data_IF_683738008859
#
_entry.id   IF_683738008859
#
_cell.length_a   1.000
_cell.length_b   1.000
_cell.length_c   1.000
_cell.angle_alpha   90.00
_cell.angle_beta   90.00
_cell.angle_gamma   90.00
#
_symmetry.space_group_name_H-M   'P 1'
#
loop_
_entity.id
_entity.type
_entity.pdbx_description
1 polymer ?
#
# COMPACT_ATOMS: atom_id res chain seq x y z
N UNK A 1 -22.61 9.65 -20.16
CA UNK A 1 -21.14 8.65 -20.22
C UNK A 1 -21.66 8.05 -19.43
N UNK A 2 -21.59 6.31 -19.22
CA UNK A 2 -21.20 6.26 -17.64
C UNK A 2 -19.92 5.21 -17.89
N UNK A 3 -18.85 5.25 -17.01
CA UNK A 3 -17.51 5.55 -16.61
C UNK A 3 -17.79 4.01 -15.93
N UNK A 4 -16.75 2.96 -16.51
CA UNK A 4 -16.33 1.80 -15.84
C UNK A 4 -15.13 2.10 -15.49
N UNK A 5 -15.37 1.77 -13.90
CA UNK A 5 -13.38 1.95 -13.42
C UNK A 5 -13.05 0.43 -13.36
N UNK A 6 -12.13 0.03 -13.80
CA UNK A 6 -10.85 -1.31 -14.33
C UNK A 6 -10.28 -1.51 -12.87
N UNK A 7 -10.52 -2.40 -12.61
CA UNK A 7 -9.53 -2.74 -11.04
C UNK A 7 -8.95 -4.30 -11.50
N UNK A 8 -7.84 -4.19 -11.47
CA UNK A 8 -6.67 -5.41 -11.81
C UNK A 8 -6.11 -6.21 -10.84
N UNK A 9 -6.42 -7.39 -10.95
CA UNK A 9 -5.51 -8.40 -9.60
C UNK A 9 -4.54 -8.99 -10.63
N UNK A 10 -3.12 -9.04 -9.80
CA UNK A 10 -2.16 -9.71 -10.27
C UNK A 10 -2.26 -10.91 -9.53
N UNK A 11 -3.14 -12.49 -10.14
CA UNK A 11 -2.57 -13.46 -10.33
C UNK A 11 -1.32 -13.73 -11.24
N UNK A 12 -0.82 -15.02 -10.35
CA UNK A 12 0.50 -15.44 -11.17
C UNK A 12 1.30 -14.60 -11.13
N UNK A 13 1.55 -13.17 -10.30
CA UNK A 13 2.67 -12.64 -10.79
C UNK A 13 4.04 -13.34 -10.15
N UNK A 14 4.07 -13.63 -9.08
CA UNK A 14 5.03 -13.60 -8.59
C UNK A 14 5.70 -15.41 -8.51
N UNK A 15 5.25 -15.72 -10.01
CA UNK A 15 5.91 -17.06 -10.38
C UNK A 15 6.97 -16.30 -11.88
N UNK A 16 6.83 -15.48 -12.23
CA UNK A 16 7.52 -14.26 -13.47
C UNK A 16 8.76 -13.77 -12.41
N UNK A 17 8.14 -13.00 -11.76
CA UNK A 17 9.09 -11.94 -10.91
C UNK A 17 10.03 -12.43 -10.06
N UNK A 18 11.18 -13.11 -10.34
CA UNK A 18 12.22 -13.40 -9.37
C UNK A 18 13.76 -12.84 -10.18
N UNK A 19 14.01 -12.45 -8.95
CA UNK A 19 15.61 -12.06 -8.90
C UNK A 19 16.63 -12.19 -10.20
N UNK A 20 17.06 -13.59 -10.10
CA UNK A 20 17.72 -14.13 -11.08
C UNK A 20 17.06 -15.35 -12.23
N UNK A 21 15.76 -14.85 -12.56
CA UNK A 21 15.15 -15.45 -13.95
C UNK A 21 13.47 -14.87 -13.56
N UNK A 22 13.40 -14.08 -15.14
CA UNK A 22 12.00 -13.17 -15.28
C UNK A 22 11.70 -11.94 -15.60
N UNK A 23 10.54 -11.48 -15.05
CA UNK A 23 10.77 -9.74 -15.34
C UNK A 23 10.22 -9.17 -14.37
N UNK A 24 10.87 -7.89 -13.90
CA UNK A 24 11.07 -7.43 -12.42
C UNK A 24 9.31 -7.17 -12.76
N UNK A 25 8.65 -6.87 -11.53
CA UNK A 25 7.18 -6.23 -11.77
C UNK A 25 7.35 -4.68 -12.28
N UNK A 26 7.91 -3.78 -11.84
CA UNK A 26 7.89 -2.72 -12.72
C UNK A 26 7.69 -2.31 -13.98
N UNK A 27 8.04 -3.53 -15.10
CA UNK A 27 7.91 -3.82 -16.16
C UNK A 27 6.27 -3.93 -16.79
N UNK A 28 5.40 -5.21 -15.69
CA UNK A 28 4.65 -5.20 -15.84
C UNK A 28 3.28 -4.04 -15.42
N UNK A 29 3.77 -3.28 -14.43
CA UNK A 29 3.27 -2.16 -14.02
C UNK A 29 3.07 -1.35 -15.57
N UNK A 30 3.94 -1.02 -15.77
CA UNK A 30 4.75 -0.55 -17.09
C UNK A 30 3.21 -0.89 -18.27
N UNK A 31 3.74 -1.96 -18.53
CA UNK A 31 2.27 -2.73 -19.58
C UNK A 31 0.88 -2.65 -19.04
N UNK A 32 0.74 -2.59 -17.99
CA UNK A 32 -0.70 -2.16 -17.16
C UNK A 32 -1.32 -0.91 -17.81
N UNK A 33 -0.53 -0.32 -16.97
CA UNK A 33 -0.85 1.51 -17.10
C UNK A 33 -0.91 1.47 -18.85
N UNK A 34 -0.25 1.49 -20.20
CA UNK A 34 -0.40 1.19 -21.18
C UNK A 34 -1.75 0.25 -21.91
N UNK A 35 -2.03 -0.89 -20.86
CA UNK A 35 -3.23 -1.36 -21.01
C UNK A 35 -4.27 -0.91 -21.08
N UNK A 36 -4.43 -0.16 -19.47
CA UNK A 36 -5.73 1.23 -19.48
C UNK A 36 -6.25 -0.05 -18.55
N UNK A 37 -5.64 0.05 -17.00
CA UNK A 37 -6.36 -0.23 -16.02
C UNK A 37 -6.45 1.00 -14.89
N UNK A 38 -7.33 1.28 -14.18
CA UNK A 38 -6.94 1.91 -13.01
C UNK A 38 -6.99 1.46 -11.68
N UNK A 39 -6.72 0.59 -11.47
CA UNK A 39 -6.33 -0.08 -9.83
C UNK A 39 -5.12 -1.00 -10.52
N UNK A 40 -4.53 -1.07 -9.65
CA UNK A 40 -3.13 -2.48 -9.87
C UNK A 40 -2.93 -2.64 -8.54
N UNK A 41 -2.77 -4.05 -7.96
CA UNK A 41 -1.94 -4.69 -6.59
C UNK A 41 -0.58 -3.78 -6.97
N UNK A 42 -0.27 -3.45 -5.89
CA UNK A 42 1.22 -2.42 -5.80
C UNK A 42 1.93 -3.34 -4.59
N UNK A 43 1.53 -4.18 -3.91
CA UNK A 43 2.21 -5.04 -2.59
C UNK A 43 2.04 -4.17 -1.16
N UNK A 44 2.37 -4.36 -0.07
CA UNK A 44 2.39 -3.45 1.44
C UNK A 44 3.47 -2.95 1.94
N UNK A 45 4.66 -3.71 1.60
CA UNK A 45 6.09 -3.75 1.65
C UNK A 45 5.81 -4.73 3.70
N UNK A 46 5.28 -4.39 4.56
CA UNK A 46 4.61 -4.33 5.91
C UNK A 46 4.03 -5.95 6.38
N UNK A 47 2.89 -6.15 4.94
CA UNK A 47 1.56 -7.32 5.08
C UNK A 47 3.17 -8.38 4.54
N UNK A 48 1.73 -9.10 4.55
CA UNK A 48 2.38 -10.99 4.25
C UNK A 48 2.77 -11.22 2.74
N UNK A 49 2.90 -10.50 1.94
CA UNK A 49 3.39 -11.05 0.74
C UNK A 49 4.90 -9.91 0.85
N UNK A 50 5.70 -10.78 0.06
CA UNK A 50 7.05 -9.77 -0.05
C UNK A 50 6.78 -8.44 -0.58
N UNK A 51 7.78 -7.21 -0.24
CA UNK A 51 7.58 -5.98 -0.87
C UNK A 51 8.71 -5.52 0.09
N UNK A 52 9.31 -4.97 -1.15
CA UNK A 52 11.34 -4.04 -0.41
C UNK A 52 10.89 -2.69 -0.54
N UNK A 53 10.67 -1.73 -0.09
CA UNK A 53 10.58 -0.43 0.32
C UNK A 53 10.83 0.47 -0.64
N UNK A 54 12.10 0.45 -1.17
CA UNK A 54 12.65 1.27 -2.30
C UNK A 54 12.17 1.14 -3.58
N UNK A 55 12.17 -0.19 -3.87
CA UNK A 55 11.60 -0.78 -5.44
C UNK A 55 10.38 -0.49 -5.21
N UNK A 56 9.47 -0.24 -4.13
CA UNK A 56 8.24 -0.36 -4.06
C UNK A 56 7.68 1.01 -4.56
N UNK A 57 8.55 1.97 -3.67
CA UNK A 57 8.52 3.27 -3.98
C UNK A 57 8.78 3.25 -5.43
N UNK A 58 9.64 3.16 -5.71
CA UNK A 58 10.13 3.07 -7.71
C UNK A 58 9.37 2.89 -8.34
N UNK A 59 8.17 1.87 -8.36
CA UNK A 59 6.67 1.30 -9.29
C UNK A 59 5.97 2.02 -9.58
N UNK A 60 5.81 2.40 -7.81
CA UNK A 60 4.30 3.26 -7.85
C UNK A 60 4.66 4.44 -8.17
N UNK A 61 5.54 5.17 -8.06
CA UNK A 61 6.11 6.37 -9.32
C UNK A 61 5.39 6.02 -10.39
N UNK A 62 6.51 5.17 -11.32
CA UNK A 62 6.08 4.63 -12.69
C UNK A 62 4.37 4.57 -12.39
N UNK A 63 3.93 3.95 -11.76
CA UNK A 63 2.25 3.68 -11.98
C UNK A 63 1.50 5.44 -12.24
N UNK A 64 2.05 6.18 -11.39
CA UNK A 64 1.30 7.50 -10.73
C UNK A 64 1.59 8.87 -11.28
N UNK A 65 2.78 9.24 -11.56
CA UNK A 65 3.87 10.41 -11.90
C UNK A 65 3.76 10.65 -13.94
N UNK A 66 3.61 11.52 -14.11
CA UNK A 66 3.88 11.64 -15.69
C UNK A 66 5.19 11.24 -16.16
N UNK A 67 6.43 11.72 -15.19
CA UNK A 67 7.83 11.98 -15.61
C UNK A 67 8.50 11.36 -14.36
N UNK A 68 9.07 10.26 -14.36
CA UNK A 68 9.91 9.57 -13.81
C UNK A 68 11.21 9.74 -13.82
N UNK A 69 12.39 9.95 -13.34
CA UNK A 69 13.85 10.39 -13.75
C UNK A 69 14.43 8.68 -13.08
N UNK A 70 15.47 8.92 -13.90
CA UNK A 70 16.23 7.49 -13.84
C UNK A 70 16.53 7.61 -12.30
N UNK A 71 16.81 6.72 -11.22
CA UNK A 71 17.15 6.61 -10.28
C UNK A 71 17.42 5.00 -9.72
N UNK A 72 18.72 4.35 -9.79
CA UNK A 72 18.94 3.26 -9.34
C UNK A 72 18.38 2.25 -8.21
N UNK A 73 18.55 3.44 -7.01
CA UNK A 73 18.66 3.15 -5.62
C UNK A 73 16.96 2.95 -5.54
N UNK A 74 16.05 2.71 -6.82
CA UNK A 74 14.69 2.53 -6.61
C UNK A 74 14.69 1.81 -8.06
N UNK A 75 15.87 1.11 -8.44
CA UNK A 75 15.15 0.27 -9.16
C UNK A 75 14.66 1.17 -10.86
N UNK A 76 15.07 1.90 -10.78
CA UNK A 76 14.28 2.91 -12.15
C UNK A 76 15.38 3.07 -12.96
N UNK A 77 15.85 2.13 -13.61
CA UNK A 77 16.70 2.17 -15.06
C UNK A 77 16.81 3.28 -15.82
N UNK A 78 15.64 3.56 -16.29
CA UNK A 78 15.56 4.29 -17.34
C UNK A 78 14.44 5.41 -16.94
N UNK A 79 14.86 6.86 -17.16
CA UNK A 79 13.60 7.73 -17.30
C UNK A 79 12.29 7.51 -18.39
N UNK A 80 11.20 8.03 -17.08
CA UNK A 80 9.84 7.64 -17.91
C UNK A 80 9.37 8.49 -18.35
N UNK A 81 9.10 8.70 -19.54
CA UNK A 81 7.89 10.11 -19.92
C UNK A 81 6.69 9.37 -20.21
N UNK A 82 5.68 9.73 -19.31
CA UNK A 82 4.21 8.90 -20.00
C UNK A 82 3.18 9.54 -20.60
N UNK A 83 3.95 11.48 -20.97
CA UNK A 83 3.27 12.40 -21.87
C UNK A 83 1.67 12.32 -21.66
N UNK A 84 1.14 12.73 -20.43
CA UNK A 84 -0.25 12.84 -20.13
C UNK A 84 -0.63 11.45 -19.93
N UNK A 85 -0.51 10.74 -20.14
CA UNK A 85 -1.46 9.27 -20.22
C UNK A 85 -1.49 9.19 -18.54
N UNK A 86 -2.63 9.00 -18.51
CA UNK A 86 -3.67 8.79 -16.84
C UNK A 86 -2.71 8.00 -15.82
N UNK A 87 -2.67 8.29 -14.78
CA UNK A 87 -2.00 7.11 -13.62
C UNK A 87 -2.73 6.22 -13.21
N UNK A 88 -2.43 5.46 -12.56
CA UNK A 88 -2.81 3.91 -11.93
C UNK A 88 -2.87 4.07 -10.71
N UNK A 89 -3.96 3.89 -10.09
CA UNK A 89 -4.25 4.17 -8.42
C UNK A 89 -3.62 2.81 -8.00
N UNK A 90 -2.46 2.94 -7.16
CA UNK A 90 -2.11 1.78 -6.10
C UNK A 90 -2.87 0.90 -5.21
N UNK A 91 -2.94 -0.53 -5.76
CA UNK A 91 -3.80 -0.85 -4.15
C UNK A 91 -2.62 -1.99 -3.36
N UNK A 92 -2.37 -1.40 -2.03
CA UNK A 92 -1.95 -1.96 -0.76
C UNK A 92 -3.07 -2.90 -0.16
N UNK A 93 -2.51 -4.36 -0.55
CA UNK A 93 -3.73 -5.25 0.04
C UNK A 93 -2.62 -6.52 0.25
N UNK A 94 -3.03 -6.99 1.56
CA UNK A 94 -2.58 -8.79 1.95
C UNK A 94 -1.82 -8.50 2.92
N UNK A 95 -2.76 -8.77 4.18
CA UNK A 95 -2.11 -9.16 5.74
C UNK A 95 -1.84 -8.12 6.49
N UNK A 96 -2.42 -6.97 6.00
CA UNK A 96 -2.67 -5.55 6.61
C UNK A 96 -3.78 -5.43 7.84
N UNK A 97 -3.29 -4.38 8.57
CA UNK A 97 -4.46 -4.17 9.88
C UNK A 97 -3.92 -3.10 10.23
N UNK A 98 -4.62 -2.53 11.42
CA UNK A 98 -4.95 -1.20 11.74
C UNK A 98 -3.57 -0.38 12.26
N UNK A 99 -2.74 -1.44 13.01
CA UNK A 99 -1.15 -1.12 13.23
C UNK A 99 -0.54 -1.05 11.85
N UNK A 100 -0.68 -0.94 10.53
CA UNK A 100 0.10 -0.81 9.56
C UNK A 100 -0.20 0.74 8.75
N UNK A 101 -1.19 1.24 9.65
CA UNK A 101 -1.72 2.46 8.99
C UNK A 101 -0.94 3.65 8.98
N UNK A 102 -0.23 3.83 9.36
CA UNK A 102 0.99 5.12 9.54
C UNK A 102 1.67 4.80 8.42
N UNK A 103 2.76 3.82 8.06
CA UNK A 103 3.21 2.95 7.55
C UNK A 103 2.51 3.37 6.17
N UNK A 104 1.44 2.70 5.83
CA UNK A 104 1.23 2.57 4.47
C UNK A 104 0.47 4.15 4.00
N UNK A 105 -0.16 4.39 4.92
CA UNK A 105 -0.06 6.36 4.61
C UNK A 105 1.10 6.72 3.86
N UNK A 106 2.23 6.94 4.58
CA UNK A 106 3.94 7.00 4.25
C UNK A 106 4.09 6.19 3.44
N UNK A 107 3.90 5.60 2.71
CA UNK A 107 4.83 4.67 1.62
C UNK A 107 3.47 5.28 0.57
N UNK A 108 2.45 4.76 0.84
CA UNK A 108 1.52 4.88 -0.28
C UNK A 108 0.70 6.60 -0.51
N UNK A 109 0.78 7.73 0.49
CA UNK A 109 -0.07 8.99 -0.16
C UNK A 109 -1.44 8.68 -0.36
N UNK A 110 -2.13 10.02 -0.70
CA UNK A 110 -3.41 9.77 -0.02
C UNK A 110 -4.11 9.24 -2.08
N UNK A 111 -3.36 9.15 -3.13
CA UNK A 111 -3.61 8.50 -4.48
C UNK A 111 -3.36 6.97 -4.45
N UNK A 112 -3.92 6.14 -3.20
CA UNK A 112 -3.74 4.35 -2.86
C UNK A 112 -5.35 4.18 -2.56
N UNK A 113 -5.34 2.84 -3.02
CA UNK A 113 -6.42 2.29 -1.81
C UNK A 113 -5.26 0.96 -1.27
N UNK A 114 -6.02 1.03 0.07
CA UNK A 114 -5.57 0.04 1.01
C UNK A 114 -6.85 -0.82 1.66
N UNK A 115 -6.08 -1.96 1.13
CA UNK A 115 -7.59 -3.53 1.61
C UNK A 115 -6.81 -4.17 2.53
N UNK A 116 -8.07 -4.21 3.85
CA UNK A 116 -7.95 -5.11 4.73
C UNK A 116 -9.32 -5.79 4.38
N UNK A 117 -8.64 -7.07 4.05
CA UNK A 117 -9.73 -8.39 4.09
C UNK A 117 -9.90 -9.23 5.34
N UNK A 118 -8.64 -9.28 6.08
CA UNK A 118 -8.52 -10.04 7.24
C UNK A 118 -8.68 -9.20 8.44
N UNK A 119 -8.28 -8.34 7.87
CA UNK A 119 -7.86 -7.33 8.74
C UNK A 119 -9.73 -6.13 8.62
N UNK A 120 -10.67 -6.21 8.28
CA UNK A 120 -11.90 -6.78 8.37
C UNK A 120 -12.96 -7.38 9.30
N UNK A 121 -12.78 -8.88 8.56
CA UNK A 121 -13.41 -9.73 8.88
C UNK A 121 -13.47 -10.59 10.35
N UNK A 122 -12.04 -10.11 10.61
CA UNK A 122 -11.18 -10.61 11.96
C UNK A 122 -11.40 -9.96 12.82
N UNK A 123 -12.40 -8.93 12.98
CA UNK A 123 -12.84 -8.27 14.39
C UNK A 123 -13.45 -8.56 14.59
N UNK A 124 -12.89 -8.52 16.31
CA UNK A 124 -14.37 -9.34 17.46
C UNK A 124 -15.65 -9.06 17.11
N UNK A 125 -15.97 -7.41 17.22
CA UNK A 125 -17.74 -7.43 16.43
C UNK A 125 -17.82 -7.67 15.02
N UNK A 126 -17.50 -8.34 14.64
CA UNK A 126 -17.78 -8.19 12.85
C UNK A 126 -17.36 -7.05 12.24
N UNK A 127 -18.39 -7.35 10.97
CA UNK A 127 -17.82 -6.44 10.06
C UNK A 127 -17.70 -5.15 10.06
N UNK A 128 -18.63 -4.66 10.11
CA UNK A 128 -18.88 -2.89 10.51
C UNK A 128 -18.44 -2.07 11.10
N UNK A 129 -17.96 -2.44 12.80
CA UNK A 129 -17.05 -1.93 13.51
C UNK A 129 -15.83 -1.98 13.35
N UNK A 130 -15.29 -3.12 12.27
CA UNK A 130 -14.11 -2.91 11.25
C UNK A 130 -13.86 -1.94 10.57
N UNK A 131 -14.79 -1.86 9.81
CA UNK A 131 -14.70 -0.80 8.74
C UNK A 131 -14.85 0.77 9.46
N UNK A 132 -15.02 0.93 10.53
CA UNK A 132 -14.99 2.31 11.41
C UNK A 132 -13.69 2.06 11.91
N UNK A 133 -13.14 1.02 12.19
CA UNK A 133 -11.80 0.76 13.45
C UNK A 133 -10.79 1.15 12.04
N UNK A 134 -10.55 0.40 10.39
CA UNK A 134 -9.94 1.20 9.53
C UNK A 134 -10.48 2.82 8.90
N UNK A 135 -10.96 3.02 9.30
CA UNK A 135 -11.43 4.28 9.04
C UNK A 135 -10.58 5.54 9.66
N UNK A 136 -11.62 4.99 11.21
CA UNK A 136 -10.89 5.94 11.93
C UNK A 136 -9.53 5.51 11.99
N UNK A 137 -8.34 4.81 11.90
CA UNK A 137 -7.15 4.73 11.86
C UNK A 137 -6.64 5.59 10.54
N UNK A 138 -7.59 5.62 9.30
CA UNK A 138 -6.90 5.93 8.40
C UNK A 138 -7.08 7.95 8.61
N UNK A 139 -8.06 7.80 8.50
CA UNK A 139 -8.12 9.68 9.38
C UNK A 139 -7.56 10.27 10.26
N UNK A 140 -7.04 9.73 11.34
CA UNK A 140 -5.98 10.01 12.20
C UNK A 140 -5.04 10.04 11.55
N UNK A 141 -4.48 9.00 10.80
CA UNK A 141 -3.26 9.21 10.51
C UNK A 141 -2.81 10.25 9.51
N UNK A 142 -3.98 10.60 8.85
CA UNK A 142 -4.13 11.62 7.78
C UNK A 142 -4.13 13.19 8.48
N UNK A 143 -4.66 13.42 9.32
CA UNK A 143 -4.65 14.29 10.21
C UNK A 143 -3.90 14.84 10.85
N UNK A 144 -2.88 13.87 11.80
CA UNK A 144 -1.51 13.97 11.96
C UNK A 144 -0.39 13.94 11.19
N UNK A 145 -0.97 13.31 9.95
CA UNK A 145 0.74 13.92 8.84
C UNK A 145 0.01 15.51 8.58
N UNK A 146 -0.84 15.69 7.77
CA UNK A 146 -0.92 17.05 7.78
C UNK A 146 -0.99 18.15 8.83
N UNK A 147 -1.30 17.73 9.66
CA UNK A 147 -0.24 18.57 10.93
C UNK A 147 0.69 18.45 10.93
N UNK A 148 1.85 17.90 10.45
CA UNK A 148 3.07 17.85 10.41
C UNK A 148 4.03 16.42 11.03
N UNK A 149 2.60 15.51 11.44
CA UNK A 149 3.58 14.71 12.67
C UNK A 149 4.69 13.65 11.96
N UNK A 150 5.75 12.87 12.64
CA UNK A 150 6.50 11.76 11.96
C UNK A 150 5.73 10.58 12.14
N UNK A 151 5.49 9.90 11.27
CA UNK A 151 4.94 8.83 11.20
C UNK A 151 6.28 7.62 11.81
N UNK A 152 7.42 7.49 11.79
CA UNK A 152 8.12 6.97 12.01
C UNK A 152 8.64 7.00 13.28
N UNK A 153 8.33 8.24 13.95
CA UNK A 153 8.57 7.83 15.29
C UNK A 153 7.12 7.87 16.40
N UNK A 154 5.77 8.68 15.60
CA UNK A 154 4.42 8.87 16.53
C UNK A 154 3.74 7.62 15.92
N UNK A 155 3.73 7.26 14.54
CA UNK A 155 2.76 6.21 14.17
C UNK A 155 2.16 5.31 15.41
N UNK A 156 2.49 4.93 16.21
CA UNK A 156 2.03 4.06 17.36
C UNK A 156 1.19 4.95 17.79
N UNK A 157 1.61 5.99 18.21
CA UNK A 157 1.31 7.07 19.42
C UNK A 157 -0.30 7.94 18.48
N UNK A 158 -0.28 7.89 17.35
CA UNK A 158 -1.43 8.83 16.87
C UNK A 158 -2.35 7.46 16.97
N UNK A 159 -2.16 6.35 16.50
CA UNK A 159 -3.35 5.30 16.82
C UNK A 159 -3.47 4.87 17.71
N UNK A 160 -2.49 5.02 18.92
CA UNK A 160 -3.13 4.57 20.59
C UNK A 160 -3.98 5.84 20.84
N UNK A 161 -3.81 7.13 20.32
CA UNK A 161 -4.91 8.26 20.65
C UNK A 161 -5.70 8.19 20.39
N UNK A 162 -6.16 7.79 19.59
CA UNK A 162 -7.21 7.25 18.45
C UNK A 162 -7.99 6.11 18.88
N UNK A 163 -7.67 5.09 19.81
CA UNK A 163 -8.13 4.28 20.59
C UNK A 163 -8.97 4.72 21.85
N UNK A 164 -8.42 5.90 22.56
CA UNK A 164 -9.01 6.34 23.42
C UNK A 164 -10.67 7.07 23.25
N UNK A 165 -11.13 7.35 22.31
CA UNK A 165 -12.31 7.74 21.83
C UNK A 165 -13.48 7.16 20.78
N UNK A 166 -12.44 6.07 19.93
CA UNK A 166 -12.89 4.56 18.87
C UNK A 166 -12.51 3.31 19.84
N UNK A 167 -13.87 3.12 20.43
CA UNK A 167 -13.82 1.82 20.62
C UNK A 167 -13.48 0.83 19.54
N UNK A 168 -14.25 0.65 18.59
CA UNK A 168 -13.95 -0.08 17.42
C UNK A 168 -12.39 -0.03 17.02
N UNK A 169 -11.50 0.70 17.19
CA UNK A 169 -10.41 0.96 16.83
C UNK A 169 -9.56 0.22 18.10
N UNK A 170 -9.65 0.15 19.48
CA UNK A 170 -9.29 -0.15 20.27
C UNK A 170 -9.61 -1.81 20.20
N UNK A 171 -10.59 -2.19 20.19
CA UNK A 171 -10.85 -3.48 20.45
C UNK A 171 -9.60 -4.37 18.90
N UNK A 172 -9.76 -3.52 17.79
CA UNK A 172 -8.57 -3.80 16.64
C UNK A 172 -7.69 -4.16 16.68
N UNK A 173 -6.93 -2.83 17.53
CA UNK A 173 -5.61 -2.87 18.09
C UNK A 173 -5.05 -3.75 18.88
N UNK A 174 -5.59 -4.38 19.92
CA UNK A 174 -5.62 -5.47 20.82
C UNK A 174 -5.49 -6.95 19.91
N UNK A 175 -6.36 -7.02 18.93
CA UNK A 175 -6.60 -8.41 18.31
C UNK A 175 -5.09 -8.64 17.56
N UNK A 176 -4.50 -7.78 17.23
CA UNK A 176 -3.59 -7.57 15.67
C UNK A 176 -2.31 -6.96 16.56
N UNK A 177 -2.20 -6.37 17.81
CA UNK A 177 -0.76 -5.80 18.04
C UNK A 177 0.60 -6.55 18.45
N UNK A 178 0.51 -7.61 18.46
CA UNK A 178 1.91 -8.68 17.83
C UNK A 178 1.83 -9.06 16.36
N UNK A 179 0.95 -9.30 15.83
CA UNK A 179 1.01 -9.52 14.15
C UNK A 179 1.68 -8.69 13.55
N UNK A 180 3.45 -9.25 13.04
CA UNK A 180 4.34 -8.71 12.27
C UNK A 180 4.34 -9.62 11.28
N UNK A 181 4.89 -8.96 10.04
CA UNK A 181 5.43 -9.66 9.26
C UNK A 181 6.52 -9.72 8.93
N UNK A 182 7.57 -10.51 9.36
CA UNK A 182 8.98 -9.48 9.36
C UNK A 182 9.98 -10.93 8.56
N UNK A 183 10.56 -11.10 7.46
CA UNK A 183 11.28 -12.17 6.46
C UNK A 183 11.95 -11.23 5.67
N UNK A 184 12.94 -11.84 5.33
CA UNK A 184 13.95 -11.63 4.59
C UNK A 184 13.53 -11.45 3.54
N UNK A 185 13.89 -10.56 2.28
CA UNK A 185 13.50 -9.95 0.68
C UNK A 185 14.47 -10.65 0.07
N UNK A 186 13.73 -11.61 -0.84
CA UNK A 186 14.45 -12.29 -2.19
C UNK A 186 14.69 -11.19 -2.84
N UNK A 187 13.57 -10.44 -3.96
CA UNK A 187 13.86 -9.31 -4.66
C UNK A 187 14.50 -8.01 -3.95
N UNK A 188 15.62 -7.99 -3.88
CA UNK A 188 16.69 -7.02 -3.87
C UNK A 188 17.05 -6.31 -5.06
N UNK A 189 17.58 -5.05 -4.94
CA UNK A 189 18.32 -4.65 -5.88
C UNK A 189 19.71 -4.90 -6.23
#
# INVERSE_FOLDING_TARGET
>A
MVYFFISTVQCMQLSIDKKNHGMHFRVLAKALRLSGGDHIHAGTVVGKLEGEREITLGFVDLLRDDYIKKDRSRGIYFTQDWVSLPGVIPNASGGIHVWHMPALTEIFGDDSVLQFGGGTLGHPWGNAPSAVANRVAMEACVQARNEGRDFAREGNAIIREACKWSPELAAACEVWKEIKFEFPTMDTL
#
